data_IF_970600862537
#
_entry.id   IF_970600862537
#
_cell.length_a   1.000
_cell.length_b   1.000
_cell.length_c   1.000
_cell.angle_alpha   90.00
_cell.angle_beta   90.00
_cell.angle_gamma   90.00
#
_symmetry.space_group_name_H-M   'P 1'
#
loop_
_entity.id
_entity.type
_entity.pdbx_description
1 polymer ?
#
# COMPACT_ATOMS: atom_id res chain seq x y z
N UNK A 1 -0.84 14.90 -28.35
CA UNK A 1 0.73 14.65 -27.67
C UNK A 1 0.07 15.02 -26.35
N UNK A 2 -0.31 13.43 -25.42
CA UNK A 2 -0.69 13.51 -24.11
C UNK A 2 -0.27 14.04 -23.09
N UNK A 3 -0.70 15.69 -22.97
CA UNK A 3 -0.78 16.11 -21.46
C UNK A 3 -0.49 15.39 -20.19
N UNK A 4 0.63 14.65 -19.87
CA UNK A 4 0.72 14.12 -18.67
C UNK A 4 0.38 15.02 -17.59
N UNK A 5 -0.77 14.98 -16.64
CA UNK A 5 -0.58 15.74 -15.19
C UNK A 5 0.26 15.19 -14.25
N UNK A 6 1.31 16.09 -13.71
CA UNK A 6 2.09 16.21 -12.85
C UNK A 6 2.06 15.44 -11.64
N UNK A 7 2.64 14.08 -11.79
CA UNK A 7 2.17 13.19 -10.72
C UNK A 7 2.02 11.75 -11.19
N UNK A 8 2.15 11.47 -12.31
CA UNK A 8 1.10 10.51 -13.51
C UNK A 8 2.70 9.67 -14.18
N UNK A 9 3.26 9.49 -13.58
CA UNK A 9 4.72 8.97 -14.31
C UNK A 9 4.67 7.33 -14.33
N UNK A 10 5.30 6.86 -14.93
CA UNK A 10 5.18 5.47 -14.46
C UNK A 10 5.49 5.18 -13.24
N UNK A 11 4.80 4.33 -12.45
CA UNK A 11 5.39 3.99 -11.13
C UNK A 11 4.68 2.35 -11.32
N UNK A 12 5.51 1.97 -12.37
CA UNK A 12 5.56 0.14 -11.95
C UNK A 12 3.97 -0.36 -12.42
N UNK A 13 3.16 0.41 -13.42
CA UNK A 13 1.74 0.01 -13.68
C UNK A 13 1.54 -1.50 -14.46
N UNK A 14 2.55 -1.58 -15.16
CA UNK A 14 2.17 -3.57 -15.73
C UNK A 14 2.45 -4.33 -15.11
N UNK A 15 4.02 -3.92 -14.02
CA UNK A 15 4.64 -4.49 -13.22
C UNK A 15 3.71 -5.24 -11.73
N UNK A 16 2.61 -3.94 -11.24
CA UNK A 16 1.80 -4.02 -10.24
C UNK A 16 0.67 -5.00 -10.94
N UNK A 17 0.65 -5.16 -11.96
CA UNK A 17 -0.77 -5.54 -12.88
C UNK A 17 -0.48 -6.87 -12.92
N UNK A 18 0.83 -7.35 -13.33
CA UNK A 18 1.24 -8.81 -13.67
C UNK A 18 1.24 -9.50 -12.11
N UNK A 19 1.62 -8.57 -10.98
CA UNK A 19 1.75 -9.13 -9.73
C UNK A 19 0.39 -9.47 -9.04
N UNK A 20 -0.73 -8.57 -8.76
CA UNK A 20 -2.23 -8.48 -8.54
C UNK A 20 -2.45 -9.79 -9.19
N UNK A 21 -2.86 -9.89 -10.55
CA UNK A 21 -3.42 -10.54 -11.61
C UNK A 21 -2.51 -12.29 -10.39
N UNK A 22 -1.60 -12.38 -10.38
CA UNK A 22 -0.88 -13.47 -9.47
C UNK A 22 -1.10 -13.57 -8.29
N UNK A 23 -1.63 -12.79 -7.50
CA UNK A 23 -1.75 -12.59 -6.11
C UNK A 23 -2.53 -13.42 -5.83
N UNK A 24 -2.12 -14.40 -4.48
CA UNK A 24 -3.05 -14.86 -3.64
C UNK A 24 -4.44 -14.00 -2.73
N UNK A 25 -4.29 -12.90 -2.91
CA UNK A 25 -4.84 -11.92 -2.01
C UNK A 25 -5.97 -11.52 -3.02
N UNK A 26 -6.36 -11.77 -4.52
CA UNK A 26 -6.92 -11.71 -4.90
C UNK A 26 -7.78 -12.92 -5.08
N UNK A 27 -7.70 -14.22 -4.98
CA UNK A 27 -8.33 -15.24 -5.51
C UNK A 27 -9.75 -15.76 -4.77
N UNK A 28 -10.00 -16.35 -5.20
CA UNK A 28 -11.32 -17.13 -3.83
C UNK A 28 -12.28 -16.12 -3.77
N UNK A 29 -12.60 -14.97 -4.52
CA UNK A 29 -13.58 -14.03 -4.36
C UNK A 29 -14.33 -14.35 -5.11
N UNK A 30 -16.04 -14.15 -4.88
CA UNK A 30 -17.07 -13.89 -5.84
C UNK A 30 -16.82 -12.71 -7.05
N UNK A 31 -16.81 -11.88 -6.41
CA UNK A 31 -17.11 -10.29 -7.33
C UNK A 31 -15.58 -9.60 -6.62
N UNK A 32 -14.94 -8.93 -7.56
CA UNK A 32 -14.22 -8.03 -7.03
C UNK A 32 -14.55 -6.76 -7.79
N UNK A 33 -13.92 -5.44 -7.20
CA UNK A 33 -14.39 -4.08 -7.42
C UNK A 33 -13.23 -3.55 -7.63
N UNK A 34 -12.75 -3.07 -8.89
CA UNK A 34 -10.64 -2.66 -8.52
C UNK A 34 -11.04 -1.09 -8.87
N UNK A 35 -10.49 -0.11 -8.55
CA UNK A 35 -10.74 1.59 -8.67
C UNK A 35 -8.90 1.67 -9.25
N UNK A 36 -8.84 2.67 -9.73
CA UNK A 36 -7.48 3.68 -9.87
C UNK A 36 -7.18 2.87 -11.17
N UNK A 37 -8.09 1.94 -11.99
CA UNK A 37 -7.61 1.13 -12.96
C UNK A 37 -7.43 1.93 -14.62
N UNK A 38 -7.11 3.35 -14.18
CA UNK A 38 -7.12 4.27 -15.53
C UNK A 38 -5.93 3.95 -16.54
N UNK A 39 -5.06 3.48 -16.45
CA UNK A 39 -3.74 3.14 -17.43
C UNK A 39 -3.97 1.71 -18.23
N UNK A 40 -4.33 1.94 -19.77
CA UNK A 40 -4.70 0.63 -20.71
C UNK A 40 -3.86 -0.59 -20.56
N UNK A 41 -2.71 -0.26 -20.29
CA UNK A 41 -1.61 -1.48 -20.40
C UNK A 41 -1.80 -2.09 -19.20
N UNK A 42 -1.75 -1.69 -18.07
CA UNK A 42 -1.86 -2.34 -16.59
C UNK A 42 -3.54 -2.60 -16.64
N UNK A 43 -4.13 -2.24 -17.22
CA UNK A 43 -5.27 -2.86 -16.86
C UNK A 43 -5.62 -3.57 -17.64
N UNK A 44 -5.44 -3.89 -19.34
CA UNK A 44 -5.34 -5.04 -19.97
C UNK A 44 -4.08 -6.54 -19.20
N UNK A 45 -3.14 -6.05 -18.84
CA UNK A 45 -2.55 -7.09 -18.31
C UNK A 45 -3.13 -7.68 -16.59
N UNK A 46 -3.89 -6.98 -16.38
CA UNK A 46 -4.50 -7.27 -14.75
C UNK A 46 -6.13 -8.16 -15.29
N UNK A 47 -6.64 -7.56 -16.29
CA UNK A 47 -7.82 -8.24 -16.46
C UNK A 47 -7.92 -9.36 -17.26
N UNK A 48 -7.05 -9.58 -18.03
CA UNK A 48 -6.81 -10.79 -18.86
C UNK A 48 -5.93 -11.62 -18.17
N UNK A 49 -4.88 -11.47 -17.21
CA UNK A 49 -4.32 -12.61 -16.19
C UNK A 49 -5.52 -12.75 -15.40
N UNK A 50 -6.20 -12.36 -14.93
CA UNK A 50 -7.29 -13.21 -13.98
C UNK A 50 -9.01 -13.86 -14.54
N UNK A 51 -8.84 -13.70 -15.83
CA UNK A 51 -9.70 -13.99 -17.03
C UNK A 51 -9.90 -15.14 -16.67
N UNK A 52 -9.00 -16.38 -16.33
CA UNK A 52 -9.78 -17.76 -16.12
C UNK A 52 -10.60 -17.96 -14.65
N UNK A 53 -10.01 -17.06 -13.72
CA UNK A 53 -10.73 -17.33 -12.54
C UNK A 53 -12.43 -16.45 -12.34
N UNK A 54 -11.88 -15.37 -13.30
CA UNK A 54 -13.11 -14.17 -13.05
C UNK A 54 -13.29 -13.86 -14.97
N UNK A 55 -14.36 -14.65 -15.33
CA UNK A 55 -14.40 -14.17 -16.58
C UNK A 55 -15.56 -13.43 -17.51
N UNK A 56 -16.43 -13.03 -16.07
CA UNK A 56 -17.35 -11.96 -16.01
C UNK A 56 -17.28 -10.79 -15.85
N UNK A 57 -16.42 -10.16 -17.12
CA UNK A 57 -15.83 -8.28 -16.65
C UNK A 57 -16.69 -7.34 -17.52
N UNK A 58 -16.98 -6.19 -16.33
CA UNK A 58 -17.17 -4.88 -16.67
C UNK A 58 -16.00 -4.59 -17.87
N UNK A 59 -16.29 -3.41 -18.64
CA UNK A 59 -15.40 -2.47 -19.10
C UNK A 59 -15.17 -1.56 -17.77
N UNK A 60 -13.82 -0.82 -18.30
CA UNK A 60 -13.47 0.55 -17.14
C UNK A 60 -14.96 1.89 -17.22
N UNK A 61 -15.33 2.41 -16.46
CA UNK A 61 -16.30 2.83 -16.47
C UNK A 61 -15.98 4.15 -17.56
N UNK A 62 -16.44 4.94 -18.11
CA UNK A 62 -16.42 6.35 -18.25
C UNK A 62 -15.73 6.09 -19.93
N UNK A 63 -15.18 4.86 -20.35
CA UNK A 63 -13.91 5.23 -21.46
C UNK A 63 -14.64 4.85 -22.88
N UNK A 64 -16.00 4.04 -22.87
CA UNK A 64 -17.00 3.96 -23.97
C UNK A 64 -18.44 3.77 -23.33
N UNK A 65 -19.45 4.07 -24.18
CA UNK A 65 -21.08 3.55 -24.01
C UNK A 65 -20.95 1.95 -24.57
N UNK A 66 -19.92 1.71 -25.45
CA UNK A 66 -20.34 -0.17 -25.87
C UNK A 66 -19.99 -0.96 -24.88
N UNK A 67 -21.27 -1.97 -24.61
CA UNK A 67 -20.76 -2.98 -23.79
C UNK A 67 -21.95 -2.52 -22.63
N UNK A 68 -21.88 -1.84 -22.19
CA UNK A 68 -22.80 -1.23 -21.28
C UNK A 68 -24.33 -1.46 -21.66
N UNK A 69 -25.12 -2.32 -21.00
CA UNK A 69 -26.61 -1.80 -21.10
C UNK A 69 -27.29 -0.70 -20.72
N UNK A 70 -26.59 0.65 -19.59
CA UNK A 70 -26.59 1.19 -20.27
C UNK A 70 -25.74 2.57 -19.78
N UNK A 71 -25.77 3.57 -20.26
CA UNK A 71 -25.10 4.91 -19.37
C UNK A 71 -25.38 5.56 -18.59
N UNK A 72 -25.49 6.63 -17.17
CA UNK A 72 -26.29 7.56 -16.90
C UNK A 72 -25.31 8.79 -16.90
N UNK A 73 -25.85 9.55 -15.80
CA UNK A 73 -25.10 10.84 -15.51
C UNK A 73 -24.50 12.07 -16.66
N UNK A 74 -23.64 12.41 -15.95
CA UNK A 74 -23.00 13.41 -17.20
C UNK A 74 -21.39 12.53 -17.74
N UNK A 75 -21.83 11.69 -18.90
CA UNK A 75 -20.91 11.04 -19.71
C UNK A 75 -20.22 12.51 -20.80
N UNK A 76 -18.96 12.21 -20.29
CA UNK A 76 -18.44 13.43 -21.51
C UNK A 76 -17.52 12.86 -22.31
N UNK A 77 -18.15 13.62 -23.66
CA UNK A 77 -17.50 12.94 -25.09
C UNK A 77 -15.67 13.45 -25.28
N UNK A 78 -15.22 14.64 -24.98
CA UNK A 78 -14.12 15.18 -24.71
C UNK A 78 -13.46 15.29 -23.93
N UNK A 79 -12.12 15.11 -23.62
CA UNK A 79 -11.04 15.69 -22.74
C UNK A 79 -10.83 15.00 -21.13
N UNK A 80 -11.85 13.78 -21.11
CA UNK A 80 -12.27 13.73 -19.56
C UNK A 80 -11.36 12.22 -19.61
N UNK A 81 -10.28 11.54 -19.14
CA UNK A 81 -10.07 10.31 -18.53
C UNK A 81 -11.33 9.11 -17.90
N UNK A 82 -11.18 8.18 -17.97
CA UNK A 82 -12.07 7.06 -17.54
C UNK A 82 -12.29 6.80 -16.30
N UNK A 83 -12.92 6.62 -15.82
CA UNK A 83 -13.10 6.18 -14.38
C UNK A 83 -12.72 5.64 -13.07
N UNK A 84 -11.72 4.95 -14.42
CA UNK A 84 -10.37 3.72 -13.23
C UNK A 84 -11.60 2.45 -12.14
N UNK A 85 -12.52 2.50 -12.76
CA UNK A 85 -13.37 1.02 -11.88
C UNK A 85 -14.24 0.38 -12.77
N UNK A 86 -13.39 -0.96 -12.55
CA UNK A 86 -13.96 -2.50 -13.01
C UNK A 86 -14.57 -3.08 -12.33
N UNK A 87 -15.69 -4.12 -12.45
CA UNK A 87 -16.35 -5.14 -11.36
C UNK A 87 -15.76 -6.39 -12.60
N UNK A 88 -15.46 -7.59 -11.89
CA UNK A 88 -15.17 -8.85 -12.34
C UNK A 88 -15.63 -9.93 -11.57
N UNK A 89 -16.21 -10.93 -12.00
CA UNK A 89 -17.11 -12.03 -11.31
C UNK A 89 -17.05 -13.20 -11.81
N UNK A 90 -16.63 -14.45 -10.71
CA UNK A 90 -16.82 -15.23 -11.01
C UNK A 90 -18.01 -16.17 -11.73
N UNK A 91 -18.98 -15.10 -11.80
CA UNK A 91 -20.82 -15.77 -11.61
C UNK A 91 -21.32 -14.72 -12.58
N UNK A 92 -21.74 -14.80 -13.71
CA UNK A 92 -22.62 -14.19 -15.27
C UNK A 92 -23.15 -13.01 -14.52
N UNK A 93 -22.64 -12.12 -15.20
CA UNK A 93 -22.94 -10.66 -15.19
C UNK A 93 -24.25 -10.70 -16.01
N UNK A 94 -25.67 -10.36 -15.83
CA UNK A 94 -26.95 -10.15 -16.31
C UNK A 94 -27.06 -8.94 -16.64
N UNK A 95 -26.54 -7.95 -15.73
CA UNK A 95 -26.89 -6.47 -16.06
C UNK A 95 -25.66 -5.85 -16.07
N UNK A 96 -25.25 -5.22 -16.83
CA UNK A 96 -24.07 -4.11 -16.28
C UNK A 96 -24.59 -2.35 -16.71
N UNK A 97 -24.25 -1.34 -16.05
CA UNK A 97 -24.42 -0.24 -16.25
C UNK A 97 -23.18 0.20 -15.99
N UNK A 98 -22.85 1.94 -16.14
CA UNK A 98 -22.28 2.70 -15.42
C UNK A 98 -23.05 4.12 -15.51
N UNK A 99 -22.26 4.88 -14.68
CA UNK A 99 -23.02 5.98 -13.86
C UNK A 99 -21.86 6.88 -13.94
N UNK A 100 -21.73 7.93 -14.79
CA UNK A 100 -21.05 9.22 -14.29
C UNK A 100 -21.52 9.97 -13.33
N UNK A 101 -20.68 10.35 -12.44
CA UNK A 101 -21.05 11.52 -11.22
C UNK A 101 -21.87 12.75 -11.88
N UNK A 102 -22.99 12.96 -11.97
CA UNK A 102 -23.46 14.73 -12.07
C UNK A 102 -22.62 15.89 -11.82
N UNK A 103 -21.66 15.60 -11.21
CA UNK A 103 -21.02 16.48 -10.44
C UNK A 103 -19.83 15.90 -10.62
N UNK A 104 -18.93 16.74 -11.98
CA UNK A 104 -17.36 16.05 -12.04
C UNK A 104 -16.77 15.95 -11.10
N UNK A 105 -16.06 16.61 -10.14
CA UNK A 105 -15.74 16.74 -9.00
C UNK A 105 -14.44 18.02 -9.04
N UNK A 106 -13.84 17.71 -7.94
CA UNK A 106 -13.00 19.19 -7.98
C UNK A 106 -11.12 18.65 -8.11
N UNK A 107 -10.25 19.89 -8.19
CA UNK A 107 -9.18 19.29 -8.26
C UNK A 107 -8.88 18.72 -9.67
N UNK A 108 -8.16 17.41 -9.55
CA UNK A 108 -7.57 16.54 -10.78
C UNK A 108 -8.54 15.58 -11.32
N UNK A 109 -9.61 15.55 -9.89
CA UNK A 109 -10.67 14.67 -10.25
C UNK A 109 -11.97 15.32 -11.08
N UNK A 110 -11.90 16.38 -11.34
CA UNK A 110 -12.87 17.07 -12.31
C UNK A 110 -12.21 16.33 -14.23
N UNK A 111 -11.05 16.04 -14.15
CA UNK A 111 -10.68 15.45 -15.50
C UNK A 111 -11.26 13.99 -15.56
N UNK A 112 -11.26 13.22 -14.86
CA UNK A 112 -12.08 11.86 -14.88
C UNK A 112 -13.42 11.74 -15.05
N UNK A 113 -13.68 10.64 -15.90
CA UNK A 113 -15.37 10.40 -15.89
C UNK A 113 -14.95 9.21 -14.26
N UNK A 114 -15.17 9.70 -12.99
CA UNK A 114 -15.35 9.70 -12.01
C UNK A 114 -16.98 9.12 -11.67
N UNK A 115 -17.24 7.67 -11.13
CA UNK A 115 -18.61 7.24 -10.88
C UNK A 115 -18.71 6.14 -10.30
N UNK A 116 -19.67 5.17 -11.03
CA UNK A 116 -19.44 4.15 -10.31
C UNK A 116 -20.16 2.57 -11.79
N UNK A 117 -19.84 1.87 -11.64
CA UNK A 117 -20.20 0.58 -11.96
C UNK A 117 -21.17 -0.01 -11.41
N UNK A 118 -22.44 -0.42 -11.97
CA UNK A 118 -23.43 -1.19 -11.30
C UNK A 118 -23.45 -2.98 -11.99
N UNK A 119 -23.23 -3.81 -11.22
CA UNK A 119 -23.59 -4.93 -11.74
C UNK A 119 -24.82 -6.09 -10.98
N UNK A 120 -25.47 -6.82 -11.73
CA UNK A 120 -26.33 -7.86 -10.90
C UNK A 120 -25.68 -8.96 -11.71
N UNK A 121 -25.57 -10.03 -10.61
CA UNK A 121 -24.82 -11.24 -10.46
C UNK A 121 -25.66 -12.47 -10.09
N UNK A 122 -25.80 -13.37 -10.87
CA UNK A 122 -26.44 -14.82 -10.45
C UNK A 122 -25.48 -15.87 -9.82
N UNK A 123 -26.09 -16.36 -8.71
CA UNK A 123 -25.15 -16.92 -7.63
C UNK A 123 -26.15 -18.42 -6.99
N UNK A 124 -25.71 -19.57 -7.72
CA UNK A 124 -27.06 -20.64 -6.91
C UNK A 124 -28.24 -20.37 -7.16
N UNK A 125 -28.86 -19.43 -8.36
CA UNK A 125 -29.76 -18.89 -8.46
C UNK A 125 -30.69 -17.72 -7.97
N UNK A 126 -29.89 -16.93 -6.83
CA UNK A 126 -30.28 -15.78 -6.33
C UNK A 126 -29.23 -14.98 -6.98
N UNK A 127 -29.96 -13.24 -7.12
CA UNK A 127 -29.23 -12.27 -7.64
C UNK A 127 -28.87 -11.54 -6.43
N UNK A 128 -27.55 -10.93 -6.74
CA UNK A 128 -26.83 -9.61 -6.36
C UNK A 128 -26.55 -8.78 -6.52
N UNK A 129 -26.73 -7.47 -6.07
CA UNK A 129 -26.70 -6.48 -7.55
C UNK A 129 -24.88 -5.38 -6.11
N UNK A 130 -24.26 -5.11 -6.88
CA UNK A 130 -22.96 -4.71 -6.29
C UNK A 130 -23.12 -3.21 -7.33
N UNK A 131 -22.51 -2.22 -6.40
CA UNK A 131 -21.99 -0.81 -6.98
C UNK A 131 -21.16 -0.80 -6.62
N UNK A 132 -20.06 -0.87 -7.42
CA UNK A 132 -18.64 -0.53 -7.81
C UNK A 132 -18.14 0.85 -7.81
N UNK A 133 -17.79 1.90 -6.49
CA UNK A 133 -17.44 2.65 -6.83
C UNK A 133 -15.59 3.69 -6.73
N UNK A 134 -15.60 4.60 -7.03
CA UNK A 134 -14.44 5.72 -6.58
C UNK A 134 -15.04 7.12 -6.70
N UNK A 135 -15.08 7.26 -5.12
CA UNK A 135 -15.67 9.05 -5.29
C UNK A 135 -14.50 10.13 -5.06
N UNK A 136 -15.21 11.33 -5.29
CA UNK A 136 -13.76 12.36 -4.51
C UNK A 136 -12.83 12.17 -3.58
N UNK A 137 -11.53 12.32 -4.28
CA UNK A 137 -10.24 11.61 -3.14
C UNK A 137 -10.33 13.60 -2.71
N UNK A 138 -10.26 13.25 -1.81
CA UNK A 138 -9.41 14.47 -0.68
C UNK A 138 -8.33 15.65 -1.36
N UNK A 139 -8.91 16.32 -1.52
CA UNK A 139 -7.84 17.60 -2.53
C UNK A 139 -7.75 18.62 -1.73
N UNK A 140 -6.87 19.37 -1.36
CA UNK A 140 -6.73 20.89 -0.72
C UNK A 140 -7.01 22.27 -2.04
N UNK A 141 -7.14 21.27 -3.10
CA UNK A 141 -7.73 22.50 -4.10
C UNK A 141 -9.27 22.23 -3.81
N UNK A 142 -9.69 21.61 -3.56
CA UNK A 142 -11.38 21.41 -3.09
C UNK A 142 -11.71 22.36 -1.99
N UNK A 143 -13.36 23.03 -2.20
CA UNK A 143 -14.11 23.36 -0.69
C UNK A 143 -14.02 21.99 -0.13
N UNK A 144 -13.66 22.14 1.42
CA UNK A 144 -13.77 21.57 2.34
C UNK A 144 -13.11 20.38 1.62
N UNK A 145 -12.16 20.38 1.38
CA UNK A 145 -11.52 18.67 0.92
C UNK A 145 -12.30 17.87 0.00
N UNK A 146 -13.50 18.44 -0.47
CA UNK A 146 -14.32 17.77 -1.23
C UNK A 146 -15.05 17.20 -0.65
N UNK A 147 -15.91 17.51 0.63
CA UNK A 147 -16.95 16.23 1.37
C UNK A 147 -18.30 17.33 0.73
N UNK A 148 -18.43 18.09 0.02
CA UNK A 148 -19.69 18.78 -0.77
C UNK A 148 -19.96 17.99 -1.69
N UNK A 149 -18.50 17.82 -2.88
CA UNK A 149 -18.71 16.69 -3.87
C UNK A 149 -19.39 15.22 -3.59
N UNK A 150 -18.62 14.72 -2.46
CA UNK A 150 -19.01 13.26 -2.32
C UNK A 150 -20.70 13.33 -1.86
N UNK A 151 -20.83 14.05 -0.74
CA UNK A 151 -22.16 14.51 -0.58
C UNK A 151 -23.28 13.87 -1.76
N UNK A 152 -22.81 14.99 -2.56
CA UNK A 152 -23.95 14.91 -4.13
C UNK A 152 -23.42 13.31 -5.14
N UNK A 153 -22.02 12.83 -4.72
CA UNK A 153 -22.15 11.42 -5.48
C UNK A 153 -22.82 9.83 -4.79
N UNK A 154 -22.48 10.49 -3.51
CA UNK A 154 -23.49 9.63 -2.66
C UNK A 154 -25.13 9.62 -2.81
N UNK A 155 -25.32 10.74 -3.17
CA UNK A 155 -27.15 11.39 -3.62
C UNK A 155 -27.10 10.40 -4.90
N UNK A 156 -26.19 10.65 -5.82
CA UNK A 156 -26.36 9.93 -7.22
C UNK A 156 -26.83 8.52 -6.99
N UNK A 157 -25.56 8.20 -5.96
CA UNK A 157 -25.91 6.28 -5.96
C UNK A 157 -26.94 6.07 -5.17
N UNK A 158 -27.58 6.72 -4.41
CA UNK A 158 -28.72 6.46 -3.25
C UNK A 158 -29.80 6.82 -4.10
N UNK A 159 -29.90 7.56 -4.98
CA UNK A 159 -31.26 7.68 -6.38
C UNK A 159 -31.16 6.60 -7.28
N UNK A 160 -30.15 6.45 -7.75
CA UNK A 160 -29.61 4.88 -9.27
C UNK A 160 -30.27 4.33 -8.19
N UNK A 161 -30.11 3.60 -6.99
CA UNK A 161 -30.70 2.09 -6.44
C UNK A 161 -32.14 2.32 -6.32
N UNK A 162 -32.50 3.64 -5.75
CA UNK A 162 -34.02 3.95 -5.56
C UNK A 162 -34.58 3.74 -6.91
N UNK A 163 -34.57 4.18 -7.99
CA UNK A 163 -35.16 4.12 -9.38
C UNK A 163 -34.59 2.91 -9.81
N UNK A 164 -33.97 2.40 -9.71
CA UNK A 164 -33.44 0.79 -9.80
C UNK A 164 -34.77 -0.30 -9.90
N UNK A 165 -35.70 0.01 -8.45
CA UNK A 165 -36.34 -0.89 -7.68
C UNK A 165 -35.91 -2.64 -7.31
N UNK A 166 -34.82 -2.11 -6.97
CA UNK A 166 -34.38 -3.48 -6.66
C UNK A 166 -35.58 -4.26 -6.00
N UNK A 167 -35.43 -6.01 -6.12
CA UNK A 167 -36.42 -6.14 -4.50
C UNK A 167 -35.72 -6.35 -3.43
N UNK A 168 -36.45 -6.17 -2.28
CA UNK A 168 -36.46 -5.84 -1.20
C UNK A 168 -35.42 -7.39 -0.51
N UNK A 169 -36.21 -8.53 -0.78
CA UNK A 169 -35.25 -9.49 -1.01
C UNK A 169 -33.95 -9.88 -1.61
N UNK A 170 -33.56 -9.26 -2.55
CA UNK A 170 -31.88 -9.42 -3.17
C UNK A 170 -30.94 -8.02 -2.23
N UNK A 171 -30.30 -9.36 -2.28
CA UNK A 171 -29.19 -7.89 -1.43
C UNK A 171 -28.33 -6.98 -2.72
N UNK A 172 -28.01 -5.76 -1.75
CA UNK A 172 -27.17 -4.75 -2.73
C UNK A 172 -26.00 -4.45 -2.12
N UNK A 173 -24.95 -4.36 -2.40
CA UNK A 173 -23.53 -4.20 -2.00
C UNK A 173 -23.42 -2.88 -2.53
N UNK A 174 -22.44 -1.51 -1.96
CA UNK A 174 -21.96 -0.57 -2.27
C UNK A 174 -20.35 -0.90 -1.85
N UNK A 175 -19.59 -0.78 -2.83
CA UNK A 175 -18.33 -1.22 -2.67
C UNK A 175 -17.09 -0.26 -3.15
N UNK A 176 -15.86 -0.02 -2.31
CA UNK A 176 -14.78 0.97 -3.15
C UNK A 176 -14.64 1.98 -2.07
N UNK A 177 -13.70 2.64 -2.87
CA UNK A 177 -12.90 3.81 -1.92
C UNK A 177 -13.66 5.04 -1.85
N UNK A 178 -14.69 5.27 -0.97
CA UNK A 178 -15.68 6.38 -0.34
C UNK A 178 -14.57 7.53 -0.21
N UNK A 179 -13.53 7.55 0.39
CA UNK A 179 -12.51 8.75 0.34
C UNK A 179 -13.30 9.64 1.82
N UNK A 180 -14.32 8.73 2.52
CA UNK A 180 -14.38 9.21 3.80
C UNK A 180 -13.91 8.60 4.86
N UNK A 181 -13.05 9.18 6.06
CA UNK A 181 -12.54 8.35 7.22
C UNK A 181 -13.51 8.01 7.81
N UNK A 182 -13.80 6.44 8.75
CA UNK A 182 -14.33 5.76 9.52
C UNK A 182 -14.31 6.75 10.68
N UNK A 183 -15.16 6.95 10.74
CA UNK A 183 -15.23 7.78 12.40
C UNK A 183 -15.67 8.96 12.66
N UNK A 184 -15.11 9.60 11.27
CA UNK A 184 -15.54 11.34 11.37
C UNK A 184 -17.25 11.42 10.99
N UNK A 185 -17.42 12.75 11.75
CA UNK A 185 -18.88 13.08 11.18
C UNK A 185 -19.43 13.08 9.73
N UNK A 186 -18.69 13.40 8.93
CA UNK A 186 -18.71 12.87 7.07
C UNK A 186 -19.60 11.29 7.08
N UNK A 187 -18.31 10.26 8.16
CA UNK A 187 -18.94 8.73 8.25
C UNK A 187 -20.21 8.92 8.42
N UNK A 188 -20.68 9.16 9.73
CA UNK A 188 -22.03 9.01 9.13
C UNK A 188 -23.31 9.77 9.02
N UNK A 189 -22.58 10.71 7.97
CA UNK A 189 -23.72 11.57 7.03
C UNK A 189 -23.59 10.73 5.67
N UNK A 190 -22.35 9.94 5.11
CA UNK A 190 -22.27 8.91 4.45
C UNK A 190 -23.03 7.88 4.46
N UNK A 191 -22.93 7.41 5.56
CA UNK A 191 -23.97 5.99 6.04
C UNK A 191 -25.58 6.05 6.09
N UNK A 192 -25.83 6.93 6.14
CA UNK A 192 -27.38 7.99 6.06
C UNK A 192 -27.25 8.46 4.75
N UNK A 193 -26.61 8.75 3.61
CA UNK A 193 -26.75 9.53 2.70
C UNK A 193 -27.43 7.93 1.50
N UNK A 194 -25.69 6.73 1.81
CA UNK A 194 -26.10 5.86 1.22
C UNK A 194 -27.24 4.60 1.37
N UNK A 195 -27.75 5.33 2.81
CA UNK A 195 -28.80 4.37 3.40
C UNK A 195 -28.34 2.74 3.90
N UNK A 196 -27.15 2.84 4.87
CA UNK A 196 -26.31 1.70 4.68
C UNK A 196 -26.09 1.64 6.00
N UNK A 197 -26.10 0.12 6.51
CA UNK A 197 -25.53 -0.30 7.89
C UNK A 197 -23.72 -0.06 7.75
N UNK A 198 -23.48 0.40 9.29
CA UNK A 198 -21.75 -0.03 9.47
C UNK A 198 -21.43 -1.65 9.71
N UNK A 199 -20.43 -1.73 8.79
CA UNK A 199 -20.08 -3.53 9.02
C UNK A 199 -19.05 -3.55 10.46
N UNK A 200 -19.07 -4.41 10.63
CA UNK A 200 -18.28 -5.38 12.06
C UNK A 200 -16.82 -4.92 11.07
N UNK A 201 -15.56 -4.12 11.43
CA UNK A 201 -14.70 -4.27 10.74
C UNK A 201 -13.60 -5.05 11.51
N UNK A 202 -12.78 -5.60 11.08
CA UNK A 202 -11.73 -6.78 11.13
C UNK A 202 -9.98 -6.41 10.53
N UNK A 203 -8.96 -6.89 10.75
CA UNK A 203 -8.00 -6.64 9.95
C UNK A 203 -6.74 -5.29 10.29
N UNK A 204 -6.00 -4.99 9.19
CA UNK A 204 -5.45 -3.77 9.62
C UNK A 204 -6.50 -2.09 9.83
N UNK A 205 -5.83 -1.43 10.45
CA UNK A 205 -7.15 -0.05 11.50
C UNK A 205 -7.35 0.69 9.99
N UNK A 206 -6.30 0.82 8.88
CA UNK A 206 -6.01 1.56 7.69
C UNK A 206 -6.38 0.91 6.51
N UNK A 207 -6.84 1.16 5.46
CA UNK A 207 -6.74 1.02 4.25
C UNK A 207 -6.04 2.29 3.53
N UNK A 208 -4.90 3.11 4.11
CA UNK A 208 -4.16 3.52 3.84
C UNK A 208 -3.40 4.30 5.03
N UNK A 209 -2.42 3.66 4.70
CA UNK A 209 -1.15 3.86 5.73
C UNK A 209 0.09 4.49 5.45
N UNK A 210 0.72 5.39 5.87
CA UNK A 210 1.68 5.83 5.47
C UNK A 210 2.94 5.88 6.08
N UNK A 211 2.55 4.84 7.39
CA UNK A 211 3.70 4.32 8.06
C UNK A 211 4.01 2.88 8.02
N UNK A 212 3.04 2.25 7.38
CA UNK A 212 3.79 0.60 6.79
C UNK A 212 3.91 0.85 5.36
N UNK A 213 2.70 1.53 4.39
CA UNK A 213 2.72 1.14 2.62
C UNK A 213 3.96 1.98 2.33
N UNK A 214 4.98 1.45 1.97
CA UNK A 214 6.16 2.19 1.14
C UNK A 214 5.42 3.12 0.13
N UNK A 215 4.62 3.06 -0.29
CA UNK A 215 3.90 3.72 -2.42
C UNK A 215 3.19 5.25 -1.63
N UNK A 216 2.20 4.96 -0.13
CA UNK A 216 1.70 5.71 0.29
C UNK A 216 2.48 7.04 1.22
N UNK A 217 3.39 6.32 1.72
CA UNK A 217 4.74 7.04 2.44
C UNK A 217 5.17 8.19 0.96
N UNK A 218 5.45 7.52 -0.15
CA UNK A 218 6.45 8.11 -1.03
C UNK A 218 5.44 9.46 -1.80
N UNK A 219 3.95 8.67 -1.90
CA UNK A 219 3.41 9.80 -2.59
C UNK A 219 2.63 11.27 -1.80
N UNK A 220 2.29 10.73 -0.55
CA UNK A 220 2.06 11.45 0.66
C UNK A 220 2.64 11.17 2.34
N UNK A 221 3.34 11.87 1.88
CA UNK A 221 4.50 11.39 3.14
C UNK A 221 3.70 12.15 4.51
N UNK A 222 3.01 13.58 4.56
CA UNK A 222 2.24 14.25 5.56
C UNK A 222 1.18 13.69 5.76
N UNK A 223 0.31 12.75 4.93
CA UNK A 223 -1.23 12.17 4.75
C UNK A 223 -0.94 11.32 6.38
N UNK A 224 -2.36 11.54 7.05
CA UNK A 224 -2.84 10.59 8.33
C UNK A 224 -3.15 9.38 7.99
N UNK A 225 -2.88 8.33 8.55
CA UNK A 225 -3.45 7.11 8.51
C UNK A 225 -5.30 7.06 8.00
N UNK A 226 -5.80 6.12 7.31
CA UNK A 226 -7.03 6.61 7.30
C UNK A 226 -7.07 4.73 6.85
N UNK A 227 -9.06 4.86 7.34
CA UNK A 227 -9.78 3.98 6.77
C UNK A 227 -11.15 4.51 6.07
N UNK A 228 -10.66 4.29 4.47
CA UNK A 228 -11.91 4.52 3.78
C UNK A 228 -12.72 3.68 2.66
N UNK A 229 -11.53 3.03 2.32
CA UNK A 229 -12.63 2.02 1.10
C UNK A 229 -13.51 0.92 2.39
N UNK A 230 -14.69 0.63 1.68
CA UNK A 230 -15.60 -0.08 2.40
C UNK A 230 -16.10 -1.14 1.24
N UNK A 231 -16.90 -2.05 2.25
CA UNK A 231 -18.24 -2.72 1.03
C UNK A 231 -19.17 -2.66 2.17
N UNK A 232 -19.62 -2.22 1.79
CA UNK A 232 -21.12 -1.44 2.64
C UNK A 232 -22.71 -2.77 1.93
N UNK A 233 -23.40 -2.64 3.21
CA UNK A 233 -25.17 -3.43 2.50
C UNK A 233 -25.69 -2.34 2.56
N UNK A 234 -27.12 -1.97 1.94
CA UNK A 234 -28.04 -1.25 1.63
C UNK A 234 -28.90 -1.72 2.54
N UNK A 235 -29.69 -1.01 3.63
CA UNK A 235 -30.53 -1.33 5.08
C UNK A 235 -32.00 -1.49 4.05
N UNK A 236 -32.19 -1.06 2.74
CA UNK A 236 -33.69 -1.29 2.35
C UNK A 236 -33.66 -2.85 1.35
N UNK A 237 -32.85 -3.20 1.51
CA UNK A 237 -32.39 -4.73 0.74
C UNK A 237 -32.40 -5.95 1.61
N UNK A 238 -31.81 -7.03 1.20
CA UNK A 238 -31.81 -8.24 1.55
C UNK A 238 -30.24 -8.43 2.83
N UNK A 239 -30.69 -7.99 4.06
CA UNK A 239 -29.51 -8.18 4.93
C UNK A 239 -28.99 -9.23 5.54
N UNK A 240 -27.63 -9.89 5.34
CA UNK A 240 -26.98 -11.34 5.80
C UNK A 240 -27.34 -10.84 7.23
N UNK A 241 -27.17 -12.20 7.62
CA UNK A 241 -27.23 -12.60 9.17
C UNK A 241 -25.84 -11.63 9.91
N UNK A 242 -24.74 -11.99 8.98
CA UNK A 242 -23.72 -10.81 10.13
C UNK A 242 -22.81 -10.19 8.53
N UNK A 243 -22.09 -9.04 8.28
CA UNK A 243 -21.20 -8.62 7.54
C UNK A 243 -19.94 -7.99 8.12
N UNK A 244 -19.33 -8.49 7.68
CA UNK A 244 -17.14 -7.75 7.84
C UNK A 244 -16.96 -7.15 6.52
N UNK A 245 -15.81 -6.39 7.26
CA UNK A 245 -15.20 -5.99 5.83
C UNK A 245 -13.44 -5.88 6.89
N UNK A 246 -12.79 -6.72 6.02
CA UNK A 246 -11.37 -7.23 6.73
C UNK A 246 -10.45 -6.18 5.79
N UNK A 247 -9.91 -5.31 6.42
CA UNK A 247 -8.60 -4.10 5.81
C UNK A 247 -7.32 -5.78 5.41
N UNK A 248 -6.96 -5.77 4.54
CA UNK A 248 -5.73 -6.69 4.34
C UNK A 248 -4.89 -5.88 3.93
N UNK A 249 -3.39 -6.39 4.29
CA UNK A 249 -2.42 -5.67 3.82
C UNK A 249 -0.92 -6.59 3.45
N UNK A 250 -1.59 -7.29 2.26
CA UNK A 250 -0.70 -7.89 1.56
C UNK A 250 0.50 -7.30 0.90
N UNK A 251 1.77 -7.90 0.95
CA UNK A 251 3.23 -7.50 0.12
C UNK A 251 2.98 -8.71 -1.40
N UNK A 252 4.00 -8.24 -2.27
CA UNK A 252 4.31 -9.16 -3.44
C UNK A 252 5.47 -9.74 -3.01
N UNK A 253 5.36 -11.25 -3.20
CA UNK A 253 6.30 -11.66 -2.57
C UNK A 253 7.89 -11.38 -3.83
N UNK A 254 7.49 -10.62 -5.05
CA UNK A 254 8.90 -10.31 -5.58
C UNK A 254 8.79 -8.84 -5.51
N UNK A 255 9.79 -8.25 -5.54
CA UNK A 255 10.21 -6.55 -5.99
C UNK A 255 9.95 -6.13 -7.11
N UNK A 256 9.40 -5.02 -7.29
CA UNK A 256 9.48 -4.21 -8.54
C UNK A 256 10.04 -3.23 -8.68
N UNK A 257 10.78 -2.45 -9.88
CA UNK A 257 11.23 -1.32 -9.63
C UNK A 257 10.38 -0.47 -11.00
N UNK A 258 10.23 1.07 -10.34
CA UNK A 258 9.92 1.62 -11.64
C UNK A 258 10.95 2.83 -12.57
N UNK A 259 11.30 2.73 -13.34
CA UNK A 259 12.09 3.45 -14.46
C UNK A 259 12.44 5.06 -13.39
N UNK A 260 13.87 4.98 -13.43
CA UNK A 260 14.25 6.13 -12.43
C UNK A 260 14.34 5.74 -10.84
N UNK A 261 14.33 4.59 -10.74
CA UNK A 261 15.27 3.87 -9.00
C UNK A 261 14.30 3.91 -8.17
N UNK A 262 12.60 3.88 -8.13
CA UNK A 262 12.05 3.30 -6.88
C UNK A 262 11.71 2.15 -6.77
N UNK A 263 11.96 1.52 -6.24
CA UNK A 263 12.07 -0.14 -5.38
C UNK A 263 10.88 -0.56 -4.77
N UNK A 264 10.13 -1.29 -4.79
CA UNK A 264 8.74 -1.64 -3.81
C UNK A 264 8.67 -2.78 -4.22
N UNK A 265 7.91 -3.37 -3.13
CA UNK A 265 6.98 -4.81 -2.59
C UNK A 265 5.52 -4.40 -2.79
N UNK A 266 5.27 -2.86 -2.79
CA UNK A 266 3.71 -2.83 -2.59
C UNK A 266 3.02 -3.36 -3.75
N UNK A 267 1.43 -3.76 -3.76
CA UNK A 267 0.43 -3.83 -4.90
C UNK A 267 0.06 -2.34 -5.22
N UNK A 268 -0.31 -1.51 -4.19
CA UNK A 268 -0.53 -0.04 -4.30
C UNK A 268 -0.46 0.53 -3.23
N UNK A 269 -0.59 1.81 -3.29
CA UNK A 269 -0.63 2.31 -1.68
C UNK A 269 -1.91 2.27 -1.44
N UNK A 270 -2.95 1.44 -1.23
CA UNK A 270 -4.04 1.60 -0.62
C UNK A 270 -4.21 -0.37 -0.45
N UNK A 271 -4.52 -0.56 0.96
CA UNK A 271 -4.90 -2.09 1.37
C UNK A 271 -6.32 -2.58 0.67
N UNK A 272 -6.39 -3.42 0.18
CA UNK A 272 -7.75 -4.17 -0.33
C UNK A 272 -8.81 -4.39 0.76
N UNK A 273 -9.72 -4.34 0.38
CA UNK A 273 -11.10 -4.80 2.07
C UNK A 273 -12.17 -5.84 0.96
N UNK A 274 -11.49 -7.14 2.25
CA UNK A 274 -12.90 -8.16 1.97
C UNK A 274 -13.77 -7.37 2.35
N UNK A 275 -15.35 -8.11 1.99
CA UNK A 275 -16.63 -7.64 2.67
C UNK A 275 -17.17 -9.35 2.14
N UNK A 276 -17.65 -9.74 3.57
CA UNK A 276 -17.89 -11.66 3.69
C UNK A 276 -18.74 -11.24 4.68
N UNK A 277 -19.66 -12.61 4.99
CA UNK A 277 -20.50 -13.16 5.89
C UNK A 277 -19.97 -13.38 7.14
N UNK A 278 -19.09 -14.33 6.93
CA UNK A 278 -18.47 -15.66 7.85
C UNK A 278 -17.06 -15.57 7.18
N UNK A 279 -15.78 -15.70 7.78
CA UNK A 279 -14.23 -15.97 7.65
C UNK A 279 -14.77 -17.60 7.10
N UNK A 280 -13.65 -17.80 6.46
CA UNK A 280 -13.62 -19.62 6.20
C UNK A 280 -11.78 -19.79 5.62
N UNK A 281 -11.33 -20.84 5.61
CA UNK A 281 -10.15 -21.21 5.32
C UNK A 281 -9.28 -20.37 4.33
N UNK A 282 -9.96 -19.21 4.04
CA UNK A 282 -9.16 -18.94 2.87
C UNK A 282 -8.77 -17.67 2.95
N UNK A 283 -9.70 -16.87 4.17
CA UNK A 283 -10.21 -15.62 4.75
C UNK A 283 -8.52 -15.59 5.58
N UNK A 284 -7.54 -14.78 5.63
CA UNK A 284 -6.09 -13.69 5.86
C UNK A 284 -6.97 -13.59 7.19
N UNK A 285 -6.01 -14.50 8.03
CA UNK A 285 -5.89 -13.92 9.54
C UNK A 285 -4.90 -13.11 10.43
N UNK A 286 -3.70 -12.54 9.05
CA UNK A 286 -2.49 -11.82 10.10
C UNK A 286 -1.96 -11.10 8.72
N UNK A 287 -1.37 -10.07 9.20
CA UNK A 287 -0.67 -9.27 8.41
C UNK A 287 -0.11 -9.54 7.45
N UNK A 288 -0.08 -9.00 6.21
CA UNK A 288 0.85 -9.73 5.11
C UNK A 288 2.60 -9.07 4.76
N UNK A 289 2.42 -7.85 5.92
CA UNK A 289 3.66 -6.65 5.86
C UNK A 289 4.15 -7.45 6.94
N UNK A 290 5.14 -8.81 7.17
CA UNK A 290 5.64 -9.42 7.72
C UNK A 290 6.89 -9.67 7.07
N UNK A 291 8.15 -9.33 6.55
CA UNK A 291 9.24 -9.76 6.30
C UNK A 291 10.39 -10.18 7.27
N UNK A 292 11.09 -11.48 6.91
CA UNK A 292 11.96 -11.87 8.24
C UNK A 292 13.37 -10.78 8.46
N UNK A 293 13.67 -9.55 7.84
CA UNK A 293 14.74 -8.83 7.56
C UNK A 293 14.12 -7.25 7.93
N UNK A 294 12.63 -7.44 8.04
CA UNK A 294 12.07 -5.70 8.23
C UNK A 294 12.41 -5.51 10.35
N UNK A 295 12.60 -4.45 10.11
CA UNK A 295 12.63 -3.79 11.61
C UNK A 295 13.26 -4.60 12.47
N UNK A 296 14.14 -5.41 11.71
CA UNK A 296 15.74 -5.56 12.73
C UNK A 296 16.93 -4.24 13.37
N UNK A 297 17.36 -4.27 14.67
CA UNK A 297 18.10 -3.89 15.01
C UNK A 297 19.88 -4.18 14.62
N UNK A 298 20.53 -3.23 15.19
CA UNK A 298 22.08 -3.60 15.42
C UNK A 298 22.72 -2.82 16.35
N UNK A 299 22.87 -3.55 16.72
CA UNK A 299 24.00 -3.41 18.44
C UNK A 299 25.33 -3.48 18.17
N UNK A 300 26.52 -2.28 18.43
CA UNK A 300 27.26 -2.04 18.32
C UNK A 300 27.82 -3.25 19.71
N UNK A 301 28.80 -4.18 18.83
CA UNK A 301 29.54 -4.94 20.03
C UNK A 301 30.36 -4.18 21.09
N UNK A 302 30.91 -2.74 20.70
CA UNK A 302 32.18 -2.32 21.16
C UNK A 302 31.14 -1.60 22.78
N UNK A 303 29.79 -1.08 22.51
CA UNK A 303 29.33 -0.20 23.57
C UNK A 303 27.94 -0.98 23.87
N UNK A 304 27.54 -2.33 23.13
CA UNK A 304 25.78 -2.58 23.49
C UNK A 304 24.73 -1.37 22.97
N UNK A 305 25.09 -0.52 22.23
CA UNK A 305 24.17 0.31 21.79
C UNK A 305 23.62 -0.15 20.55
N UNK A 306 22.26 0.78 20.26
CA UNK A 306 21.75 0.06 19.24
C UNK A 306 22.21 1.68 17.80
N UNK A 307 22.39 1.25 16.90
CA UNK A 307 21.95 2.33 15.79
C UNK A 307 20.66 2.76 16.04
N UNK A 308 20.21 4.05 15.29
CA UNK A 308 19.22 4.97 15.44
C UNK A 308 19.44 5.79 14.46
N UNK A 309 18.12 6.37 14.00
CA UNK A 309 17.81 7.52 13.29
C UNK A 309 17.57 8.33 14.08
N UNK A 310 17.47 9.36 13.34
CA UNK A 310 17.27 10.75 14.34
C UNK A 310 16.08 11.07 14.50
N UNK A 311 15.59 11.69 15.42
CA UNK A 311 13.82 11.91 16.19
C UNK A 311 13.50 13.03 15.41
N UNK A 312 14.26 13.89 15.04
CA UNK A 312 13.71 15.00 14.54
C UNK A 312 13.66 15.51 13.07
N UNK A 313 14.50 14.28 12.64
CA UNK A 313 15.07 14.91 10.55
C UNK A 313 15.68 13.51 10.28
N UNK A 314 14.64 13.48 9.50
CA UNK A 314 14.14 12.04 8.55
C UNK A 314 15.62 11.97 7.76
N UNK A 315 16.25 12.79 7.39
CA UNK A 315 17.66 13.16 7.48
C UNK A 315 19.25 13.45 8.16
N UNK A 316 18.70 13.08 9.32
CA UNK A 316 19.62 13.52 10.39
C UNK A 316 20.68 12.43 10.62
N UNK A 317 21.56 12.32 10.85
CA UNK A 317 23.07 11.41 11.30
C UNK A 317 22.49 9.93 11.84
N UNK A 318 22.94 9.06 11.26
CA UNK A 318 22.91 7.72 12.06
C UNK A 318 23.80 8.05 13.78
N UNK A 319 23.00 7.16 14.49
CA UNK A 319 23.91 7.65 15.67
C UNK A 319 23.84 5.89 16.26
N UNK A 320 24.60 5.21 16.85
CA UNK A 320 24.61 3.98 18.05
C UNK A 320 24.74 4.47 19.68
N UNK A 321 23.86 4.89 20.00
CA UNK A 321 23.95 5.49 21.05
C UNK A 321 22.62 5.05 21.82
N UNK A 322 21.44 4.28 21.60
CA UNK A 322 20.60 4.04 22.16
C UNK A 322 20.89 2.90 22.87
N UNK A 323 20.42 2.82 24.40
CA UNK A 323 20.53 1.53 25.01
C UNK A 323 19.24 0.74 25.17
N UNK A 324 17.98 1.01 24.40
CA UNK A 324 16.83 0.70 24.37
C UNK A 324 16.65 0.35 22.91
N UNK A 325 15.56 -0.87 22.69
CA UNK A 325 14.94 -0.79 21.51
C UNK A 325 13.76 0.45 21.45
N UNK A 326 13.45 1.21 20.01
CA UNK A 326 12.60 1.86 20.25
C UNK A 326 12.47 1.75 18.39
N UNK A 327 11.12 2.75 17.92
CA UNK A 327 10.79 2.86 16.47
C UNK A 327 11.99 3.39 15.67
N UNK A 328 13.13 4.29 16.16
CA UNK A 328 14.27 4.72 15.80
C UNK A 328 15.49 4.12 15.70
N UNK A 329 15.40 3.22 16.18
CA UNK A 329 16.20 1.67 15.83
C UNK A 329 16.21 0.55 15.22
N UNK A 330 15.11 0.50 14.17
CA UNK A 330 14.61 -0.17 14.09
C UNK A 330 14.45 -0.31 12.07
N UNK A 331 14.96 -0.89 11.31
CA UNK A 331 15.56 -1.09 9.97
C UNK A 331 15.11 -2.01 8.94
N UNK A 332 14.50 -1.72 7.52
CA UNK A 332 14.17 -2.71 6.57
C UNK A 332 15.14 -3.37 5.83
N UNK A 333 15.70 -4.28 5.68
CA UNK A 333 16.80 -4.91 4.78
C UNK A 333 16.31 -5.29 4.11
N UNK A 334 16.69 -5.04 2.31
CA UNK A 334 16.30 -5.15 1.03
C UNK A 334 17.90 -5.94 0.21
N UNK A 335 17.54 -6.80 -0.42
CA UNK A 335 19.18 -7.24 -1.53
C UNK A 335 17.81 -6.84 -3.10
N UNK A 336 18.11 -5.69 -3.43
CA UNK A 336 17.55 -5.24 -4.95
C UNK A 336 18.44 -6.61 -5.64
N UNK A 337 19.22 -6.78 -5.38
CA UNK A 337 19.76 -8.39 -6.63
C UNK A 337 18.55 -9.36 -6.42
N UNK A 338 17.97 -9.23 -5.72
CA UNK A 338 16.96 -10.65 -5.30
C UNK A 338 15.80 -10.17 -5.88
N UNK A 339 15.10 -11.32 -6.92
CA UNK A 339 14.03 -10.73 -6.60
C UNK A 339 12.78 -11.28 -5.81
N UNK A 340 13.12 -11.82 -4.89
CA UNK A 340 11.87 -12.19 -3.88
C UNK A 340 12.00 -11.27 -3.01
N UNK A 341 11.04 -10.52 -2.61
CA UNK A 341 10.98 -8.90 -1.74
C UNK A 341 11.32 -9.97 -0.14
N UNK A 342 11.06 -11.13 0.10
CA UNK A 342 11.40 -11.66 1.20
C UNK A 342 11.91 -13.05 1.43
N UNK A 343 13.50 -12.67 1.02
CA UNK A 343 13.96 -14.13 0.98
C UNK A 343 14.29 -14.47 2.25
N UNK A 344 14.48 -15.77 2.20
CA UNK A 344 14.04 -17.08 3.39
C UNK A 344 15.81 -16.95 4.30
N UNK A 345 16.37 -16.55 3.40
CA UNK A 345 18.36 -16.36 3.89
C UNK A 345 19.08 -15.07 3.35
N UNK A 346 19.26 -14.26 3.90
CA UNK A 346 20.82 -13.81 3.60
C UNK A 346 22.00 -13.83 4.16
N UNK A 347 22.90 -14.00 3.20
CA UNK A 347 24.23 -14.53 3.92
C UNK A 347 25.22 -13.22 3.96
N UNK A 348 24.93 -12.46 3.02
CA UNK A 348 25.82 -11.01 2.89
C UNK A 348 25.48 -10.38 1.63
N UNK A 349 26.47 -9.56 1.61
CA UNK A 349 26.77 -9.14 0.59
C UNK A 349 25.81 -7.60 0.45
N UNK A 350 25.76 -7.12 -0.95
CA UNK A 350 24.87 -5.83 -1.30
C UNK A 350 23.40 -6.04 -0.68
N UNK A 351 22.85 -4.86 0.10
CA UNK A 351 21.83 -4.27 0.72
C UNK A 351 21.33 -3.16 0.96
N UNK A 352 20.27 -2.43 0.67
CA UNK A 352 19.62 -1.58 0.71
C UNK A 352 18.98 -1.23 2.37
N UNK A 353 19.52 -0.72 3.17
CA UNK A 353 19.23 -0.39 4.49
C UNK A 353 18.07 0.56 4.53
N UNK A 354 16.94 0.43 4.66
CA UNK A 354 16.26 1.71 5.43
C UNK A 354 15.74 1.92 6.28
N UNK A 355 15.60 3.02 7.25
CA UNK A 355 14.07 3.58 8.01
C UNK A 355 13.24 2.55 8.25
N UNK A 356 13.00 2.03 9.44
CA UNK A 356 11.37 1.45 9.56
C UNK A 356 10.60 2.76 10.15
N UNK A 357 10.84 3.46 10.60
CA UNK A 357 10.35 4.79 11.16
C UNK A 357 10.06 5.89 9.71
N UNK A 358 11.38 6.26 8.83
CA UNK A 358 10.86 6.71 7.97
C UNK A 358 11.27 6.64 6.71
N UNK A 359 9.88 5.62 6.16
CA UNK A 359 10.16 4.71 5.28
C UNK A 359 10.62 5.70 3.73
N UNK A 360 10.97 4.94 3.10
CA UNK A 360 11.84 5.27 1.94
C UNK A 360 12.79 6.39 2.06
N UNK A 361 13.46 6.50 3.18
CA UNK A 361 14.26 7.02 3.69
C UNK A 361 16.04 5.53 4.26
N UNK A 362 16.35 5.78 3.47
CA UNK A 362 17.79 4.43 3.15
C UNK A 362 19.27 5.07 3.62
N UNK A 363 19.71 4.27 3.92
CA UNK A 363 21.53 4.53 4.39
C UNK A 363 22.41 4.92 3.27
N UNK A 364 22.53 6.63 3.64
CA UNK A 364 23.42 6.56 2.90
C UNK A 364 24.89 7.58 3.36
N UNK A 365 25.63 8.29 3.05
CA UNK A 365 26.75 8.36 3.46
C UNK A 365 26.83 10.28 2.98
N UNK A 366 27.89 10.83 3.44
CA UNK A 366 28.12 12.42 3.09
C UNK A 366 29.30 12.68 2.84
N UNK A 367 29.98 12.77 2.12
CA UNK A 367 31.43 13.44 2.03
C UNK A 367 31.50 14.90 2.59
N UNK A 368 32.42 15.34 3.69
CA UNK A 368 32.49 16.47 4.47
C UNK A 368 31.71 16.85 6.02
N UNK A 369 30.78 15.53 6.45
CA UNK A 369 30.11 15.08 7.38
C UNK A 369 31.73 15.23 8.61
N UNK A 370 31.27 16.27 9.12
CA UNK A 370 32.40 16.07 10.39
C UNK A 370 34.01 16.65 10.21
N UNK A 371 33.96 17.51 9.05
CA UNK A 371 34.61 18.15 8.38
C UNK A 371 35.94 16.96 7.89
N UNK A 372 35.63 16.31 6.83
CA UNK A 372 35.81 15.82 5.81
C UNK A 372 35.88 14.22 5.97
N UNK A 373 35.02 13.88 6.64
CA UNK A 373 34.59 12.31 6.89
C UNK A 373 33.26 12.13 5.69
N UNK A 374 33.03 10.63 6.17
CA UNK A 374 31.90 9.68 5.19
C UNK A 374 30.84 9.28 6.64
N UNK A 375 30.32 10.61 6.79
CA UNK A 375 28.99 10.68 8.28
C UNK A 375 28.30 9.51 7.71
N UNK A 376 27.15 8.85 7.93
CA UNK A 376 26.09 8.08 7.76
C UNK A 376 24.64 8.70 7.81
N UNK A 377 23.98 8.90 7.51
CA UNK A 377 22.53 9.27 7.24
C UNK A 377 21.46 8.42 6.68
N UNK A 378 19.84 8.87 6.86
CA UNK A 378 19.23 8.13 5.57
C UNK A 378 19.04 9.24 4.96
N UNK A 379 18.97 8.98 3.54
CA UNK A 379 18.52 9.77 2.55
C UNK A 379 17.48 9.56 1.45
N UNK A 380 16.40 10.09 1.29
CA UNK A 380 14.98 9.99 0.60
C UNK A 380 15.07 9.23 -0.67
N UNK A 381 14.91 8.22 -1.00
CA UNK A 381 14.83 7.46 -2.35
C UNK A 381 16.10 7.54 -2.93
N UNK A 382 17.22 7.24 -1.85
CA UNK A 382 18.72 7.50 -2.28
C UNK A 382 19.77 6.70 -1.30
N UNK A 383 19.68 5.26 -1.57
CA UNK A 383 20.71 4.49 -0.96
C UNK A 383 22.27 4.46 -0.95
N UNK A 384 22.85 4.37 -0.31
CA UNK A 384 24.35 3.74 -1.10
C UNK A 384 23.97 2.46 -1.69
N UNK A 385 24.72 2.41 -2.65
CA UNK A 385 24.63 0.96 -4.17
C UNK A 385 25.87 0.45 -4.14
N UNK A 386 26.42 0.25 -2.65
CA UNK A 386 27.56 -0.55 -2.86
C UNK A 386 27.91 -0.87 -1.11
N UNK A 387 26.79 -0.18 0.02
CA UNK A 387 27.12 -0.87 1.03
C UNK A 387 26.70 -2.72 1.14
N UNK A 388 27.33 -3.44 1.61
CA UNK A 388 27.34 -4.51 1.93
C UNK A 388 27.92 -5.24 3.06
N UNK A 389 26.31 -6.23 3.46
CA UNK A 389 27.06 -7.10 5.05
C UNK A 389 27.50 -7.97 4.72
N UNK A 390 29.04 -7.44 5.60
CA UNK A 390 29.47 -8.76 5.52
C UNK A 390 29.39 -9.79 7.13
N UNK A 391 29.00 -10.90 6.29
CA UNK A 391 28.56 -12.03 7.52
C UNK A 391 30.06 -12.96 8.04
N UNK A 392 30.60 -12.89 9.34
CA UNK A 392 31.84 -13.21 9.65
C UNK A 392 31.61 -14.89 9.32
N UNK A 393 30.22 -15.50 9.70
CA UNK A 393 30.16 -16.98 9.04
C UNK A 393 29.41 -17.06 8.15
N UNK A 394 29.27 -16.93 6.86
CA UNK A 394 29.04 -16.85 5.96
C UNK A 394 27.65 -17.53 5.59
N UNK A 395 26.89 -17.74 6.72
CA UNK A 395 25.66 -18.87 6.98
C UNK A 395 24.28 -17.66 6.74
N UNK A 396 23.22 -17.86 6.69
CA UNK A 396 21.98 -16.98 6.81
C UNK A 396 22.59 -16.14 8.04
N UNK A 397 21.85 -14.80 7.95
CA UNK A 397 21.37 -14.32 9.07
C UNK A 397 20.68 -15.08 10.02
N UNK A 398 20.72 -14.61 11.24
CA UNK A 398 20.17 -15.07 12.32
C UNK A 398 20.11 -14.13 13.45
N UNK A 399 18.97 -13.64 14.31
CA UNK A 399 18.97 -13.44 15.73
C UNK A 399 20.13 -14.06 16.11
N UNK A 400 21.12 -12.52 16.50
CA UNK A 400 22.38 -12.24 17.41
C UNK A 400 23.96 -13.07 16.11
N UNK A 401 23.42 -12.58 14.70
CA UNK A 401 24.70 -12.86 14.18
C UNK A 401 25.42 -11.46 14.14
N UNK A 402 27.09 -11.89 14.31
CA UNK A 402 27.79 -10.68 14.11
C UNK A 402 27.77 -10.50 13.09
N UNK A 403 28.15 -9.02 12.81
CA UNK A 403 28.15 -8.73 11.51
C UNK A 403 28.55 -7.19 11.11
N UNK A 404 29.70 -7.40 10.10
CA UNK A 404 30.11 -5.49 9.57
C UNK A 404 28.93 -5.19 8.83
N UNK A 405 29.34 -3.86 8.05
CA UNK A 405 28.86 -3.31 6.68
C UNK A 405 29.89 -2.80 6.33
N UNK A 406 30.52 -2.64 5.08
CA UNK A 406 31.53 -2.40 4.34
C UNK A 406 30.86 -1.30 3.13
N UNK A 407 30.98 -0.28 2.79
CA UNK A 407 31.00 0.62 1.85
C UNK A 407 32.07 1.26 0.99
N UNK A 408 31.86 1.64 -0.08
CA UNK A 408 33.01 2.25 -0.89
C UNK A 408 33.63 3.62 -0.74
N UNK A 409 34.53 4.38 -0.08
CA UNK A 409 34.86 5.62 -0.12
C UNK A 409 34.98 6.27 -1.28
N UNK A 410 34.69 6.85 -2.26
CA UNK A 410 34.82 7.34 -3.20
C UNK A 410 36.41 8.09 -3.84
N UNK A 411 36.39 9.49 -2.82
CA UNK A 411 37.94 9.85 -2.79
C UNK A 411 39.10 9.22 -2.66
N UNK A 412 38.88 7.95 -1.81
CA UNK A 412 40.29 7.05 -1.91
C UNK A 412 40.34 5.61 -2.82
N UNK A 413 39.10 5.48 -3.43
CA UNK A 413 38.66 4.61 -4.53
C UNK A 413 39.08 3.23 -3.63
N UNK A 414 38.27 3.04 -2.18
CA UNK A 414 38.90 2.04 -1.44
C UNK A 414 37.61 1.23 -1.03
N UNK A 415 37.51 0.06 -0.33
CA UNK A 415 36.28 -0.45 0.50
C UNK A 415 36.63 0.43 1.91
N UNK A 416 36.08 0.34 2.67
CA UNK A 416 35.94 0.43 4.28
C UNK A 416 34.86 0.08 5.11
N UNK A 417 35.46 -0.31 6.44
CA UNK A 417 33.80 -0.46 7.07
C UNK A 417 33.66 0.59 8.22
N UNK A 418 32.26 0.68 8.02
CA UNK A 418 31.48 1.50 9.55
C UNK A 418 32.21 0.93 10.39
N UNK A 419 32.35 2.32 11.17
CA UNK A 419 32.86 2.34 12.33
C UNK A 419 32.07 3.66 13.32
N UNK A 420 31.53 3.02 14.64
CA UNK A 420 31.08 3.51 15.69
C UNK A 420 32.04 4.60 16.28
N UNK A 421 31.89 5.85 15.69
CA UNK A 421 32.56 6.91 16.28
C UNK A 421 33.21 7.04 17.44
N UNK A 422 34.50 7.37 18.25
CA UNK A 422 34.53 7.44 19.63
C UNK A 422 35.17 8.36 20.34
N UNK A 423 35.09 9.56 19.52
CA UNK A 423 35.86 10.78 20.23
C UNK A 423 35.12 11.93 19.95
N UNK A 424 35.42 13.32 20.78
CA UNK A 424 34.55 14.78 20.35
C UNK A 424 33.13 14.60 20.83
N UNK A 425 32.57 15.68 19.67
CA UNK A 425 31.59 16.00 19.35
C UNK A 425 30.86 14.95 17.96
N UNK A 426 31.80 14.12 17.32
CA UNK A 426 31.00 13.60 16.95
C UNK A 426 30.76 11.68 17.18
N UNK A 427 31.40 11.46 18.78
CA UNK A 427 30.98 10.28 19.50
C UNK A 427 29.69 9.55 19.37
N UNK A 428 29.67 8.07 19.34
CA UNK A 428 28.60 7.47 18.28
C UNK A 428 27.72 7.55 17.47
N UNK A 429 28.54 8.56 16.50
CA UNK A 429 28.13 8.65 15.33
C UNK A 429 28.46 7.58 14.26
N UNK A 430 27.95 6.99 12.95
CA UNK A 430 28.81 6.34 12.43
C UNK A 430 29.33 6.66 11.16
N UNK A 431 30.73 6.32 11.12
CA UNK A 431 31.21 7.10 9.60
C UNK A 431 31.75 5.57 8.96
N UNK A 432 32.15 5.44 7.54
CA UNK A 432 32.75 4.84 6.42
C UNK A 432 34.33 5.75 7.41
N UNK A 433 35.44 4.58 7.78
CA UNK A 433 36.57 5.04 8.08
C UNK A 433 37.71 3.92 8.60
N UNK A 434 36.89 3.23 8.73
CA UNK A 434 37.80 1.56 9.18
C UNK A 434 38.68 0.56 7.87
N UNK A 435 39.65 0.70 8.11
CA UNK A 435 40.27 -0.90 7.06
C UNK A 435 40.27 -1.83 7.45
N UNK A 436 39.90 -1.96 8.40
CA UNK A 436 39.53 -3.64 9.46
C UNK A 436 38.57 -3.34 10.19
N UNK A 437 38.10 -4.56 10.59
CA UNK A 437 37.45 -4.92 11.69
C UNK A 437 37.81 -4.93 13.03
N UNK A 438 37.01 -4.02 13.56
CA UNK A 438 36.92 -4.58 15.34
C UNK A 438 35.78 -4.84 16.20
N UNK A 439 35.57 -4.65 17.31
CA UNK A 439 34.55 -4.77 17.90
C UNK A 439 33.62 -3.16 17.97
N UNK A 440 34.48 -2.30 17.11
CA UNK A 440 33.63 -1.32 16.64
C UNK A 440 33.07 -1.14 15.39
N UNK A 441 33.17 -1.84 14.88
CA UNK A 441 33.00 -2.31 13.66
C UNK A 441 32.10 -3.45 13.31
N UNK A 442 31.71 -4.10 14.40
CA UNK A 442 31.12 -5.13 14.35
C UNK A 442 29.68 -4.98 15.32
N UNK A 443 28.63 -5.46 14.88
CA UNK A 443 27.12 -4.86 14.88
C UNK A 443 26.35 -6.30 15.39
N UNK A 444 25.49 -6.73 16.58
CA UNK A 444 24.96 -7.75 16.25
C UNK A 444 23.43 -7.83 16.00
N UNK A 445 22.93 -8.60 15.15
CA UNK A 445 21.50 -8.34 14.05
C UNK A 445 20.97 -8.95 15.41
N UNK A 446 19.90 -7.87 15.60
CA UNK A 446 18.45 -8.66 16.23
C UNK A 446 17.45 -8.10 15.29
N UNK A 447 16.64 -9.52 15.64
CA UNK A 447 15.18 -9.94 14.57
C UNK A 447 14.14 -9.24 15.14
N UNK A 448 13.23 -9.00 14.55
CA UNK A 448 11.89 -7.77 14.86
C UNK A 448 11.25 -9.40 15.84
N UNK A 449 11.31 -9.29 17.19
CA UNK A 449 10.43 -10.01 18.06
C UNK A 449 9.28 -9.74 18.59
N UNK A 450 8.53 -8.57 17.95
CA UNK A 450 7.13 -8.17 17.98
C UNK A 450 6.22 -9.01 17.19
N UNK A 451 5.41 -9.88 17.88
CA UNK A 451 4.89 -10.31 17.37
C UNK A 451 3.85 -9.97 15.50
N UNK A 452 3.41 -11.25 15.26
CA UNK A 452 2.86 -10.34 13.94
C UNK A 452 1.49 -10.23 14.28
N UNK A 453 0.92 -9.29 13.19
CA UNK A 453 -0.62 -9.02 13.87
C UNK A 453 -1.60 -10.15 13.43
N UNK A 454 -2.33 -10.61 14.28
CA UNK A 454 -3.03 -11.76 14.23
C UNK A 454 -4.39 -10.79 14.82
N UNK A 455 -5.69 -11.25 13.60
CA UNK A 455 -6.69 -11.15 14.07
C UNK A 455 -7.73 -12.35 14.01
N UNK A 456 -7.22 -13.29 13.98
CA UNK A 456 -8.35 -14.57 13.70
C UNK A 456 -9.47 -14.30 14.80
N UNK A 457 -9.16 -13.41 16.06
CA UNK A 457 -10.04 -14.00 17.28
C UNK A 457 -10.94 -12.86 17.14
N UNK A 458 -11.00 -11.46 15.81
CA UNK A 458 -11.93 -10.50 15.82
C UNK A 458 -13.02 -11.41 14.83
N UNK A 459 -12.34 -12.25 13.62
CA UNK A 459 -13.03 -12.47 12.88
C UNK A 459 -14.36 -13.56 13.32
N UNK A 460 -15.85 -13.51 12.76
CA UNK A 460 -16.82 -14.24 12.71
C UNK A 460 -16.58 -15.13 12.16
N UNK A 461 -16.67 -16.17 12.43
CA UNK A 461 -16.98 -17.86 11.45
C UNK A 461 -18.45 -18.44 11.87
N UNK A 462 -18.39 -19.36 11.27
CA UNK A 462 -19.92 -20.03 11.11
C UNK A 462 -20.53 -21.01 12.27
#
# INVERSE_FOLDING_TARGET
MSTRLAGWGNWGQNERAERIASANYIKDQDVIVFEGLSDDNGRKILLDGIRAEYPHQTDVIGRTQEGWNATFGTYRRSTSTNGGVVIVSKWPIEERIQYIFNNPGCGADASYHKGFAYVRIVKGGKKFHIVGTQVQTKDAACADSGKPVRAEQFDDIKNFINVKKIPNNETVLIAGDLNVHKGSDEYYDMLNSLNVNPSRYAGVPFTWNTKTNGMAAFRQPNEAPAYSAYILVSKSHAQPPVWQNLAYDPISPKTWKRPGGYTSYEFSERYPVYGFVYADAFTPTKSGHRRKYDQVSFVSAATGKRIQADSKKSNGWLKADSATETNLTKFNLLQESDPDSNPSCITGGFVRIESSFYLNHFWNWWFGGGNANYAYYPSFNNGSNRIEIVNVLGECLRDGSLIAFKDYNTSLAKYYYLTVWNTGNWNEYLFLWARSVSPRETFYLRFNSTPEIDWRADLIYR
#
